data_IF_922052206924
#
_entry.id   IF_922052206924
#
_cell.length_a   1.000
_cell.length_b   1.000
_cell.length_c   1.000
_cell.angle_alpha   90.00
_cell.angle_beta   90.00
_cell.angle_gamma   90.00
#
_symmetry.space_group_name_H-M   'P 1'
#
loop_
_entity.id
_entity.type
_entity.pdbx_description
1 polymer ?
#
# COMPACT_ATOMS: atom_id res chain seq x y z
N UNK A 1 -25.38 -2.68 -1.46
CA UNK A 1 -24.32 -1.49 -1.85
C UNK A 1 -23.02 -1.28 -1.06
N UNK A 2 -21.89 -0.67 -1.46
CA UNK A 2 -20.72 -1.19 -1.46
C UNK A 2 -19.78 -0.28 -0.93
N UNK A 3 -19.23 -0.94 0.27
CA UNK A 3 -17.45 -0.52 0.32
C UNK A 3 -16.43 -0.65 -0.12
N UNK A 4 -15.82 0.99 -1.18
CA UNK A 4 -14.74 0.78 -1.69
C UNK A 4 -13.35 0.77 -1.24
N UNK A 5 -12.66 0.20 -0.70
CA UNK A 5 -10.97 0.81 -0.18
C UNK A 5 -10.26 1.27 -1.87
N UNK A 6 -9.60 2.57 -1.14
CA UNK A 6 -8.88 2.94 -2.15
C UNK A 6 -7.06 2.64 -1.89
N UNK A 7 -5.95 2.15 -2.98
CA UNK A 7 -5.11 1.78 -2.88
C UNK A 7 -3.92 2.69 -2.97
N UNK A 8 -3.30 3.77 -2.33
CA UNK A 8 -2.31 4.44 -2.39
C UNK A 8 -0.96 3.98 -1.93
N UNK A 9 0.13 4.11 -2.63
CA UNK A 9 1.42 4.44 -2.28
C UNK A 9 2.48 5.42 -1.69
N UNK A 10 2.39 6.14 -3.07
CA UNK A 10 3.35 7.12 -2.98
C UNK A 10 2.53 8.07 -2.97
N UNK A 11 2.45 9.50 -2.35
CA UNK A 11 2.54 10.83 -2.49
C UNK A 11 3.26 12.12 -2.88
N UNK A 12 3.24 13.00 -3.86
CA UNK A 12 4.70 13.33 -4.41
C UNK A 12 4.67 14.54 -4.98
N UNK A 13 5.58 15.81 -4.35
CA UNK A 13 5.41 17.10 -4.68
C UNK A 13 5.19 17.23 -6.40
N UNK A 14 3.98 17.83 -6.54
CA UNK A 14 3.73 18.01 -7.96
C UNK A 14 4.75 19.28 -8.76
N UNK A 15 5.73 20.04 -7.96
CA UNK A 15 6.46 21.14 -8.73
C UNK A 15 7.69 20.51 -8.74
N UNK A 16 8.31 19.18 -8.18
CA UNK A 16 9.36 18.78 -8.89
C UNK A 16 9.43 17.98 -9.43
N UNK A 17 10.87 18.14 -10.29
CA UNK A 17 10.91 17.16 -11.47
C UNK A 17 11.47 16.06 -10.95
N UNK A 18 10.81 15.03 -11.36
CA UNK A 18 11.04 13.69 -10.71
C UNK A 18 12.62 12.61 -11.44
N UNK A 19 13.31 12.27 -11.40
CA UNK A 19 14.28 11.58 -12.39
C UNK A 19 13.49 10.46 -12.07
N UNK A 20 13.50 9.53 -13.22
CA UNK A 20 13.38 8.02 -13.54
C UNK A 20 11.47 7.90 -14.22
N UNK A 21 10.70 7.36 -14.10
CA UNK A 21 9.66 6.52 -14.55
C UNK A 21 8.82 5.89 -13.31
N UNK A 22 8.35 6.81 -13.46
CA UNK A 22 7.11 5.69 -12.11
C UNK A 22 6.62 4.13 -13.05
N UNK A 23 7.53 3.41 -12.89
CA UNK A 23 7.50 2.03 -13.53
C UNK A 23 6.39 1.38 -13.18
N UNK A 24 6.05 1.36 -12.01
CA UNK A 24 5.15 0.32 -10.98
C UNK A 24 3.76 1.36 -10.87
N UNK A 25 3.80 2.76 -11.02
CA UNK A 25 2.51 3.40 -11.22
C UNK A 25 1.74 3.74 -9.59
N UNK A 26 3.00 3.98 -8.96
CA UNK A 26 2.40 3.52 -7.95
C UNK A 26 2.50 5.05 -7.22
N UNK A 27 2.79 6.09 -7.45
CA UNK A 27 2.93 7.48 -7.49
C UNK A 27 2.07 8.26 -7.95
N UNK A 28 1.24 9.09 -6.57
CA UNK A 28 0.11 10.68 -7.22
C UNK A 28 0.83 12.09 -6.74
N UNK A 29 0.52 12.87 -7.61
CA UNK A 29 0.85 14.16 -7.64
C UNK A 29 0.02 14.88 -6.19
N UNK A 30 0.85 15.34 -5.34
CA UNK A 30 0.13 15.91 -4.04
C UNK A 30 -1.31 16.47 -4.41
N UNK A 31 -0.74 17.76 -5.50
CA UNK A 31 -2.05 18.23 -6.24
C UNK A 31 -3.20 17.43 -6.49
N UNK A 32 -2.96 16.21 -7.49
CA UNK A 32 -3.64 15.50 -7.71
C UNK A 32 -4.64 15.30 -6.50
N UNK A 33 -3.52 14.47 -5.45
CA UNK A 33 -4.07 14.04 -3.97
C UNK A 33 -5.50 14.78 -3.38
N UNK A 34 -4.35 15.70 -3.58
CA UNK A 34 -5.67 16.80 -2.80
C UNK A 34 -7.14 16.99 -4.11
N UNK A 35 -6.85 17.13 -4.64
CA UNK A 35 -8.62 17.14 -5.74
C UNK A 35 -9.00 15.90 -5.90
N UNK A 36 -8.62 14.50 -5.87
CA UNK A 36 -9.14 13.24 -5.20
C UNK A 36 -9.87 13.64 -4.04
N UNK A 37 -8.92 13.23 -3.03
CA UNK A 37 -9.99 13.74 -1.81
C UNK A 37 -11.20 14.71 -1.71
N UNK A 38 -11.12 15.73 -2.38
CA UNK A 38 -11.90 16.62 -2.27
C UNK A 38 -13.33 16.31 -3.43
N UNK A 39 -13.23 15.60 -4.63
CA UNK A 39 -13.88 15.00 -5.04
C UNK A 39 -14.80 13.37 -4.21
N UNK A 40 -13.80 12.87 -3.45
CA UNK A 40 -14.44 11.97 -2.93
C UNK A 40 -15.24 12.10 -1.67
N UNK A 41 -14.81 13.49 -0.91
CA UNK A 41 -15.62 14.22 0.22
C UNK A 41 -16.98 14.87 -0.28
N UNK A 42 -16.87 15.42 -1.59
CA UNK A 42 -18.09 15.52 -2.31
C UNK A 42 -19.14 14.31 -2.87
N UNK A 43 -18.66 13.26 -2.74
CA UNK A 43 -19.52 12.12 -3.64
C UNK A 43 -19.70 10.83 -2.81
N UNK A 44 -18.80 10.64 -2.04
CA UNK A 44 -18.60 9.38 -1.17
C UNK A 44 -18.61 9.84 0.32
N UNK A 45 -19.36 8.64 1.09
CA UNK A 45 -18.93 8.84 2.44
C UNK A 45 -17.84 8.25 2.95
N UNK A 46 -16.52 8.92 2.83
CA UNK A 46 -15.14 8.38 3.54
C UNK A 46 -15.32 8.00 4.89
N UNK A 47 -14.49 6.81 5.18
CA UNK A 47 -14.58 6.38 6.21
C UNK A 47 -13.45 5.42 6.75
N UNK A 48 -12.97 5.35 8.31
CA UNK A 48 -12.41 4.58 8.67
C UNK A 48 -12.23 3.05 8.21
N UNK A 49 -11.07 2.33 8.10
CA UNK A 49 -11.02 1.03 7.33
C UNK A 49 -11.01 0.54 8.74
N UNK A 50 -11.36 0.77 10.01
CA UNK A 50 -11.45 -0.53 10.99
C UNK A 50 -13.60 -0.17 11.15
N UNK A 51 -13.87 0.78 11.01
CA UNK A 51 -15.30 1.13 10.91
C UNK A 51 -16.10 0.52 9.37
N UNK A 52 -15.58 0.47 8.62
CA UNK A 52 -16.19 0.05 7.21
C UNK A 52 -16.17 -1.72 7.33
N UNK A 53 -14.68 -2.28 8.00
CA UNK A 53 -14.73 -3.50 8.04
C UNK A 53 -15.41 -4.68 9.35
N UNK A 54 -15.76 -3.64 10.45
CA UNK A 54 -16.89 -3.58 11.21
C UNK A 54 -18.22 -3.94 11.32
N UNK A 55 -18.42 -2.57 10.28
CA UNK A 55 -19.75 -2.20 10.39
C UNK A 55 -20.37 -2.56 8.93
N UNK A 56 -19.32 -3.20 8.04
CA UNK A 56 -19.74 -3.27 6.55
C UNK A 56 -21.13 -4.12 5.90
N UNK A 57 -21.37 -4.93 6.84
CA UNK A 57 -22.45 -5.74 6.99
C UNK A 57 -24.18 -4.75 7.03
N UNK A 58 -23.42 -3.66 7.72
CA UNK A 58 -25.10 -2.86 7.77
C UNK A 58 -25.13 -1.63 7.28
N UNK A 59 -23.64 -1.34 6.73
CA UNK A 59 -23.83 -0.30 5.89
C UNK A 59 -24.02 -0.85 4.56
N UNK A 60 -24.38 -2.02 3.99
CA UNK A 60 -24.75 -2.60 2.76
C UNK A 60 -26.39 -1.90 2.66
N UNK A 61 -26.96 -2.04 3.35
CA UNK A 61 -28.52 -1.41 3.68
C UNK A 61 -28.39 -0.12 3.34
N UNK A 62 -27.97 0.83 3.12
CA UNK A 62 -27.67 2.45 2.71
C UNK A 62 -27.69 2.06 1.05
N UNK A 63 -28.15 3.33 0.68
CA UNK A 63 -27.59 3.96 -1.34
C UNK A 63 -26.44 4.64 -0.78
N UNK A 64 -26.09 5.12 0.18
CA UNK A 64 -24.85 6.07 0.14
C UNK A 64 -23.70 5.19 -1.01
N UNK A 65 -22.39 5.59 -1.18
CA UNK A 65 -21.34 5.38 -1.46
C UNK A 65 -20.67 5.25 -0.30
N UNK A 66 -19.94 4.26 -0.44
CA UNK A 66 -18.50 4.58 1.09
C UNK A 66 -17.10 4.06 0.27
N UNK A 67 -16.15 4.93 1.22
CA UNK A 67 -14.86 5.11 0.29
C UNK A 67 -14.08 4.66 2.26
N UNK A 68 -12.87 4.06 1.83
CA UNK A 68 -11.86 4.01 3.23
C UNK A 68 -10.43 4.18 1.60
N UNK A 69 -9.58 5.13 2.75
CA UNK A 69 -8.03 5.31 1.78
C UNK A 69 -7.39 4.56 2.69
N UNK A 70 -6.42 3.70 2.16
CA UNK A 70 -4.95 3.10 2.49
C UNK A 70 -3.29 2.89 1.79
N UNK A 71 -2.99 3.43 2.54
CA UNK A 71 -1.33 3.67 1.87
C UNK A 71 -0.52 2.29 2.08
N UNK A 72 0.07 1.75 0.96
CA UNK A 72 1.06 0.52 1.53
C UNK A 72 2.57 0.86 1.35
N UNK A 73 3.32 0.13 2.01
CA UNK A 73 4.46 1.20 1.96
C UNK A 73 5.22 1.76 3.16
N UNK A 74 4.20 2.22 3.42
CA UNK A 74 4.16 3.73 4.72
C UNK A 74 5.75 4.48 4.12
N UNK A 75 5.36 5.25 3.30
CA UNK A 75 6.68 5.94 2.55
C UNK A 75 6.93 7.44 3.51
N UNK A 76 8.22 7.47 4.00
CA UNK A 76 7.89 8.61 4.66
C UNK A 76 7.56 10.22 4.53
N UNK A 77 8.22 10.29 3.18
CA UNK A 77 7.37 11.64 2.62
C UNK A 77 6.01 11.75 2.28
N UNK A 78 5.35 10.51 1.90
CA UNK A 78 4.02 10.48 1.39
C UNK A 78 2.84 11.12 2.84
N UNK A 79 3.53 9.86 3.86
CA UNK A 79 2.90 10.23 5.49
C UNK A 79 2.86 12.13 5.69
N UNK A 80 3.68 12.49 5.17
CA UNK A 80 4.03 13.86 5.75
C UNK A 80 2.85 14.72 4.87
N UNK A 81 2.71 14.34 3.70
CA UNK A 81 1.75 15.03 2.60
C UNK A 81 0.89 14.59 2.92
N UNK A 82 0.91 13.24 2.84
CA UNK A 82 -0.92 12.58 2.70
C UNK A 82 -1.48 12.91 4.12
N UNK A 83 -1.15 13.12 5.40
CA UNK A 83 -1.59 13.19 6.77
C UNK A 83 -2.28 14.48 6.13
N UNK A 84 -1.57 15.83 5.94
CA UNK A 84 -2.37 17.04 5.87
C UNK A 84 -3.14 17.30 5.11
N UNK A 85 -3.18 16.52 3.76
CA UNK A 85 -3.89 16.38 2.95
C UNK A 85 -5.57 15.71 3.42
N UNK A 86 -5.27 15.20 4.10
CA UNK A 86 -6.43 14.27 4.82
C UNK A 86 -7.32 15.29 5.95
N UNK A 87 -6.48 15.82 6.98
CA UNK A 87 -7.12 16.47 7.56
C UNK A 87 -7.65 17.72 7.10
N UNK A 88 -6.83 18.57 6.30
CA UNK A 88 -7.68 19.38 5.65
C UNK A 88 -8.74 19.29 4.74
N UNK A 89 -9.35 17.88 4.22
CA UNK A 89 -10.44 17.78 3.24
C UNK A 89 -11.37 16.42 3.42
N UNK A 90 -10.95 15.50 3.99
CA UNK A 90 -11.85 13.96 4.80
C UNK A 90 -12.07 14.38 5.90
N UNK A 91 -10.92 14.55 6.93
CA UNK A 91 -10.86 14.83 8.06
C UNK A 91 -11.01 12.87 9.02
N UNK A 92 -11.27 12.16 8.00
CA UNK A 92 -11.22 10.77 8.29
C UNK A 92 -10.14 10.33 8.04
N UNK A 93 -9.94 9.23 9.38
CA UNK A 93 -8.75 8.40 9.04
C UNK A 93 -7.93 7.45 7.97
N UNK A 94 -6.62 7.59 7.11
CA UNK A 94 -6.19 6.74 6.25
C UNK A 94 -5.92 5.47 7.04
N UNK A 95 -5.68 4.40 6.39
CA UNK A 95 -4.70 3.61 6.77
C UNK A 95 -3.38 3.18 6.48
N UNK A 96 -2.49 3.01 6.87
CA UNK A 96 -0.70 2.96 6.38
C UNK A 96 -0.71 1.62 6.83
N UNK A 97 -0.37 0.43 5.80
CA UNK A 97 0.28 -0.71 5.98
C UNK A 97 1.99 -0.79 6.13
N UNK A 98 2.45 -1.39 7.30
CA UNK A 98 3.54 -1.32 7.57
C UNK A 98 4.65 -2.09 7.17
N UNK A 99 5.85 -2.30 6.10
CA UNK A 99 6.03 -3.19 6.19
C UNK A 99 7.37 -3.10 7.15
N UNK A 100 7.42 -3.92 8.59
CA UNK A 100 8.19 -3.45 9.25
C UNK A 100 9.41 -3.44 9.89
N UNK A 101 9.97 -4.15 9.04
CA UNK A 101 11.82 -4.65 8.80
C UNK A 101 12.22 -2.99 8.37
N UNK A 102 11.61 -2.52 7.14
CA UNK A 102 12.36 -1.45 6.71
C UNK A 102 12.11 -0.08 7.51
N UNK A 103 11.54 -0.42 8.56
CA UNK A 103 11.31 1.13 9.47
C UNK A 103 12.51 1.17 10.34
N UNK A 104 13.24 0.15 10.57
CA UNK A 104 14.46 0.01 11.15
C UNK A 104 15.78 0.11 9.99
N UNK A 105 15.95 0.38 8.90
CA UNK A 105 16.28 0.59 7.96
C UNK A 105 17.09 1.73 7.38
N UNK A 106 16.19 2.32 6.86
CA UNK A 106 16.96 3.69 6.23
C UNK A 106 16.80 3.86 4.97
N UNK A 107 16.25 2.41 4.36
CA UNK A 107 17.11 2.64 3.25
C UNK A 107 16.30 2.57 2.14
N UNK A 108 16.23 2.86 0.56
CA UNK A 108 15.26 3.09 -0.27
C UNK A 108 14.92 1.77 -0.37
N UNK A 109 13.80 1.27 -1.13
CA UNK A 109 13.16 -0.01 -1.60
C UNK A 109 13.98 -0.52 -2.49
N UNK A 110 14.16 -1.79 -3.17
CA UNK A 110 14.98 -2.13 -4.30
C UNK A 110 13.75 -1.98 -5.35
N UNK A 111 12.55 -1.47 -5.67
CA UNK A 111 11.64 -1.53 -6.32
C UNK A 111 11.70 0.16 -6.98
N UNK A 112 12.13 0.93 -5.98
CA UNK A 112 11.80 2.08 -6.17
C UNK A 112 13.53 2.52 -6.88
N UNK A 113 14.57 2.23 -6.40
CA UNK A 113 15.61 1.78 -7.17
C UNK A 113 16.01 1.26 -8.38
N UNK A 114 14.82 0.31 -8.69
CA UNK A 114 15.04 -0.74 -10.06
C UNK A 114 14.39 0.23 -10.96
N UNK A 115 12.78 0.84 -10.37
CA UNK A 115 12.12 2.24 -10.86
C UNK A 115 12.64 3.04 -11.49
N UNK A 116 13.57 3.80 -10.53
CA UNK A 116 14.17 4.92 -11.29
C UNK A 116 15.79 4.79 -12.12
N UNK A 117 16.16 3.76 -11.81
CA UNK A 117 16.96 3.48 -12.61
C UNK A 117 16.89 3.24 -14.58
N UNK A 118 15.90 2.84 -14.50
CA UNK A 118 15.35 2.34 -16.08
C UNK A 118 14.62 3.56 -16.48
N UNK A 119 13.94 4.43 -16.04
CA UNK A 119 13.65 6.07 -16.28
C UNK A 119 14.88 6.90 -16.65
N UNK A 120 15.81 6.97 -16.14
CA UNK A 120 16.68 7.81 -16.25
C UNK A 120 17.94 6.93 -17.23
N UNK A 121 18.69 7.88 -17.96
CA UNK A 121 19.90 7.00 -19.25
C UNK A 121 21.15 7.19 -18.43
N UNK A 122 21.80 6.01 -18.31
CA UNK A 122 23.04 6.30 -17.92
C UNK A 122 23.30 5.85 -16.66
N UNK A 123 22.01 5.53 -15.48
CA UNK A 123 21.73 5.29 -14.28
C UNK A 123 21.95 3.70 -14.09
N UNK A 124 22.38 3.02 -15.47
CA UNK A 124 22.30 1.40 -15.06
C UNK A 124 23.58 1.16 -16.12
N UNK A 125 24.33 0.18 -15.85
CA UNK A 125 25.12 -0.74 -16.65
C UNK A 125 24.65 -1.62 -18.06
N UNK A 126 23.38 -2.01 -17.60
CA UNK A 126 22.55 -2.31 -18.53
C UNK A 126 21.03 -2.25 -18.63
N UNK A 127 20.82 -2.24 -20.04
CA UNK A 127 19.40 -1.96 -19.90
C UNK A 127 18.61 -3.58 -19.87
N UNK A 128 17.77 -3.64 -18.99
CA UNK A 128 16.81 -5.05 -19.53
C UNK A 128 15.99 -5.16 -20.44
N UNK A 129 16.00 -5.98 -21.59
CA UNK A 129 15.21 -5.81 -22.65
C UNK A 129 13.75 -5.68 -22.37
N UNK A 130 13.09 -6.23 -21.22
CA UNK A 130 12.17 -6.07 -20.72
C UNK A 130 12.09 -6.24 -19.61
N UNK A 131 12.13 -4.97 -18.43
CA UNK A 131 11.61 -4.64 -17.45
C UNK A 131 10.62 -4.84 -16.64
N UNK A 132 9.60 -5.75 -17.44
CA UNK A 132 7.99 -5.51 -16.72
C UNK A 132 8.78 -7.35 -16.15
N UNK A 133 9.23 -8.05 -17.28
CA UNK A 133 10.00 -9.63 -17.16
C UNK A 133 10.94 -9.47 -15.64
N UNK A 134 11.48 -8.88 -16.07
CA UNK A 134 12.76 -8.65 -14.81
C UNK A 134 11.89 -8.13 -13.62
N UNK A 135 10.73 -7.46 -13.11
CA UNK A 135 10.10 -6.97 -11.89
C UNK A 135 10.02 -8.18 -11.71
N UNK A 136 8.99 -8.81 -12.60
CA UNK A 136 8.33 -10.18 -12.49
C UNK A 136 9.00 -11.07 -11.81
N UNK A 137 10.67 -11.33 -12.11
CA UNK A 137 11.40 -12.19 -11.44
C UNK A 137 11.92 -12.36 -10.58
N UNK A 138 12.29 -10.33 -9.74
CA UNK A 138 12.36 -10.27 -8.78
C UNK A 138 11.53 -9.92 -7.78
N UNK A 139 10.32 -10.44 -8.22
CA UNK A 139 8.95 -10.69 -7.21
C UNK A 139 8.65 -11.67 -6.42
N UNK A 140 9.52 -12.64 -7.80
CA UNK A 140 9.44 -14.37 -6.91
C UNK A 140 11.09 -14.63 -6.15
N UNK A 141 11.51 -13.58 -5.82
CA UNK A 141 12.74 -13.99 -5.21
C UNK A 141 12.27 -13.26 -3.58
N UNK A 142 13.35 -14.01 -2.43
CA UNK A 142 13.49 -13.44 -1.27
C UNK A 142 14.34 -11.81 -0.77
N UNK A 143 13.61 -11.02 -0.61
CA UNK A 143 13.74 -9.78 -0.25
C UNK A 143 15.50 -9.26 -0.81
N UNK A 144 16.07 -9.73 0.72
CA UNK A 144 17.81 -10.12 -0.10
C UNK A 144 18.13 -9.91 -1.32
N UNK A 145 17.60 -11.22 -1.57
CA UNK A 145 17.91 -11.94 -3.36
C UNK A 145 17.92 -10.39 -4.21
N UNK A 146 16.61 -10.28 -4.27
CA UNK A 146 16.27 -8.80 -5.74
C UNK A 146 16.91 -7.71 -4.76
N UNK A 147 16.89 -7.34 -3.91
CA UNK A 147 17.75 -6.52 -3.59
C UNK A 147 19.38 -6.39 -4.04
N UNK A 148 20.20 -7.25 -3.83
CA UNK A 148 20.89 -7.42 -4.19
C UNK A 148 21.51 -7.78 -5.46
N UNK A 149 20.49 -8.38 -6.14
CA UNK A 149 20.03 -8.19 -7.75
C UNK A 149 19.76 -7.19 -8.18
N UNK A 150 19.10 -6.02 -7.99
CA UNK A 150 19.00 -4.52 -8.13
C UNK A 150 20.25 -3.94 -8.20
N UNK A 151 21.01 -3.92 -7.18
CA UNK A 151 22.37 -3.41 -6.73
C UNK A 151 23.41 -4.02 -7.98
N UNK A 152 23.53 -5.01 -8.31
CA UNK A 152 24.02 -5.81 -9.59
C UNK A 152 23.67 -5.27 -10.70
N UNK A 153 22.59 -4.56 -11.12
CA UNK A 153 21.93 -3.80 -12.22
C UNK A 153 22.21 -2.17 -12.38
N UNK A 154 22.12 -1.22 -11.37
CA UNK A 154 22.34 0.10 -11.21
C UNK A 154 23.29 0.88 -10.17
N UNK A 155 23.34 1.48 -10.78
CA UNK A 155 24.62 2.28 -10.50
C UNK A 155 24.97 2.65 -9.02
N UNK A 156 26.20 2.92 -7.83
CA UNK A 156 25.72 3.09 -6.64
C UNK A 156 25.42 4.39 -6.47
N UNK A 157 25.37 5.44 -7.00
CA UNK A 157 24.97 6.57 -7.15
C UNK A 157 23.48 6.45 -7.40
N UNK A 158 22.78 5.42 -7.77
CA UNK A 158 21.55 5.68 -7.85
C UNK A 158 21.03 5.62 -7.01
N UNK A 159 21.40 4.64 -6.03
CA UNK A 159 20.82 4.19 -4.70
C UNK A 159 20.76 5.36 -3.63
N UNK A 160 21.76 5.99 -3.65
CA UNK A 160 22.41 7.69 -3.08
C UNK A 160 21.36 8.65 -3.10
N UNK A 161 20.58 8.53 -4.87
CA UNK A 161 19.65 9.49 -5.56
C UNK A 161 18.01 9.04 -4.87
N UNK A 162 17.52 7.88 -4.20
CA UNK A 162 16.66 6.98 -3.97
C UNK A 162 16.03 7.96 -2.87
N UNK A 163 15.09 8.65 -2.95
CA UNK A 163 14.84 9.25 -0.98
C UNK A 163 13.54 8.49 -0.48
N UNK A 164 13.00 7.69 -1.84
CA UNK A 164 11.57 6.94 -1.26
C UNK A 164 12.37 5.60 -0.32
N UNK A 165 12.16 5.86 0.98
CA UNK A 165 12.28 5.08 2.18
C UNK A 165 10.70 4.56 2.84
N UNK A 166 10.86 3.85 4.01
CA UNK A 166 9.75 4.15 4.99
C UNK A 166 10.41 4.89 5.61
N UNK A 167 8.97 5.29 6.58
CA UNK A 167 9.55 5.83 7.69
C UNK A 167 9.75 5.18 8.85
N UNK A 168 11.07 5.95 9.71
CA UNK A 168 11.56 4.86 10.80
C UNK A 168 10.00 4.98 11.85
N UNK A 169 10.43 4.32 12.72
CA UNK A 169 9.77 4.11 13.85
C UNK A 169 9.23 4.94 14.54
N UNK A 170 10.60 6.40 14.81
CA UNK A 170 10.40 7.69 15.37
C UNK A 170 9.27 8.45 14.69
N UNK A 171 9.39 8.67 13.08
CA UNK A 171 8.63 9.02 12.40
C UNK A 171 7.16 8.99 12.33
N UNK A 172 6.95 7.81 12.54
CA UNK A 172 5.77 7.17 12.33
C UNK A 172 5.06 7.88 13.58
N UNK A 173 5.48 7.92 14.98
CA UNK A 173 5.38 8.03 16.37
C UNK A 173 5.28 9.38 16.37
N UNK A 174 5.43 10.20 15.75
CA UNK A 174 5.73 11.60 15.90
C UNK A 174 4.31 11.92 14.49
N UNK A 175 3.87 11.45 13.73
CA UNK A 175 2.79 11.62 12.85
C UNK A 175 1.53 12.14 13.83
N UNK A 176 0.32 12.58 13.27
CA UNK A 176 -0.45 12.95 13.20
C UNK A 176 -1.72 11.65 13.92
N UNK A 177 -1.56 11.25 14.57
CA UNK A 177 -2.40 10.16 15.11
C UNK A 177 -4.15 10.10 15.23
N UNK A 178 -4.40 11.47 14.91
CA UNK A 178 -5.86 11.74 14.66
C UNK A 178 -6.32 11.54 13.12
N UNK A 179 -5.43 11.06 12.56
CA UNK A 179 -5.64 11.23 10.89
C UNK A 179 -4.95 9.78 10.12
N UNK A 180 -4.48 9.23 10.99
CA UNK A 180 -3.75 8.04 10.46
C UNK A 180 -3.86 6.89 11.36
N UNK A 181 -4.24 5.67 10.83
CA UNK A 181 -4.35 4.11 11.75
C UNK A 181 -3.27 3.40 10.51
N UNK A 182 -2.68 2.14 11.75
CA UNK A 182 -1.63 1.41 11.07
C UNK A 182 -1.94 -0.36 10.94
N UNK A 183 -1.45 -0.48 9.91
CA UNK A 183 -1.55 -2.53 9.67
C UNK A 183 -0.96 -2.68 9.63
N UNK A 184 -0.37 -4.00 9.38
CA UNK A 184 0.60 -4.69 9.27
C UNK A 184 0.40 -4.92 7.40
N UNK A 185 2.33 -4.69 6.86
CA UNK A 185 2.49 -5.12 5.22
C UNK A 185 3.22 -6.28 5.03
N UNK A 186 3.27 -7.29 6.37
CA UNK A 186 4.50 -7.83 6.49
C UNK A 186 5.88 -6.91 7.11
N UNK A 187 7.02 -8.22 7.01
CA UNK A 187 7.87 -7.94 7.72
C UNK A 187 9.14 -7.10 6.67
N UNK A 188 9.45 -7.82 5.70
CA UNK A 188 10.06 -7.30 4.70
C UNK A 188 9.64 -7.37 3.54
N UNK A 189 8.23 -6.96 3.36
CA UNK A 189 7.46 -6.79 1.59
C UNK A 189 8.06 -7.49 0.68
N UNK A 190 7.55 -9.32 1.47
CA UNK A 190 8.42 -10.22 0.47
C UNK A 190 6.78 -10.83 -0.15
N UNK A 191 6.74 -11.74 -1.12
CA UNK A 191 5.71 -12.29 -1.90
C UNK A 191 5.72 -13.12 -0.74
N UNK A 192 4.57 -13.62 0.35
CA UNK A 192 4.16 -14.44 1.11
C UNK A 192 4.28 -15.92 0.68
N UNK A 193 3.58 -15.93 -0.42
CA UNK A 193 4.03 -17.28 -1.33
C UNK A 193 4.80 -18.00 -0.87
N UNK A 194 6.28 -17.29 -0.90
CA UNK A 194 7.60 -17.40 -0.90
C UNK A 194 7.80 -18.49 0.26
N UNK A 195 7.33 -18.03 1.80
CA UNK A 195 7.63 -18.56 2.71
C UNK A 195 7.10 -19.56 3.36
N UNK A 196 7.45 -20.77 3.95
CA UNK A 196 7.11 -21.51 4.66
C UNK A 196 5.49 -21.34 6.03
N UNK A 197 5.01 -22.21 6.13
CA UNK A 197 4.40 -21.98 6.88
C UNK A 197 4.80 -20.84 8.52
N UNK A 198 6.17 -21.85 8.67
CA UNK A 198 6.67 -21.39 9.89
C UNK A 198 6.81 -19.96 9.93
N UNK A 199 8.10 -19.34 8.62
CA UNK A 199 8.39 -18.35 8.52
C UNK A 199 7.48 -16.80 8.14
N UNK A 200 6.36 -17.54 7.37
CA UNK A 200 5.28 -16.58 7.43
C UNK A 200 4.90 -16.10 8.97
N UNK A 201 4.54 -17.52 9.70
CA UNK A 201 4.38 -16.86 11.35
C UNK A 201 4.89 -16.12 12.15
N UNK A 202 6.57 -16.49 11.98
CA UNK A 202 7.68 -15.83 12.68
C UNK A 202 7.07 -14.07 12.03
N UNK A 203 7.72 -14.08 10.63
CA UNK A 203 7.54 -12.95 10.04
C UNK A 203 6.10 -11.94 10.74
N UNK A 204 5.33 -12.35 10.66
CA UNK A 204 3.84 -11.78 11.47
C UNK A 204 3.34 -11.24 12.42
N UNK A 205 4.16 -12.13 13.40
CA UNK A 205 4.72 -12.08 14.91
C UNK A 205 5.53 -10.64 15.04
N UNK A 206 6.91 -10.89 13.97
CA UNK A 206 7.78 -9.93 14.67
C UNK A 206 6.98 -8.61 13.76
N UNK A 207 6.16 -8.82 12.75
CA UNK A 207 5.89 -7.04 12.35
C UNK A 207 4.87 -7.16 13.33
N UNK A 208 3.64 -7.62 13.83
CA UNK A 208 2.90 -7.19 14.97
C UNK A 208 3.68 -6.32 16.05
N UNK A 209 4.83 -7.27 16.76
CA UNK A 209 5.46 -6.81 18.09
C UNK A 209 6.01 -5.70 17.71
N UNK A 210 7.00 -5.53 16.46
CA UNK A 210 7.45 -4.26 16.13
C UNK A 210 6.16 -2.79 16.05
N UNK A 211 4.91 -3.17 15.20
CA UNK A 211 4.13 -1.71 15.14
C UNK A 211 3.84 -2.01 16.65
N UNK A 212 3.16 -2.62 17.25
CA UNK A 212 2.51 -2.68 18.86
C UNK A 212 3.83 -1.82 19.61
N UNK A 213 4.94 -2.58 19.60
CA UNK A 213 5.96 -1.83 20.54
C UNK A 213 6.64 -0.71 20.13
N UNK A 214 5.60 0.07 19.08
CA UNK A 214 6.28 1.38 18.55
C UNK A 214 4.77 2.16 19.04
N UNK A 215 3.42 1.96 19.34
CA UNK A 215 2.48 2.42 20.58
C UNK A 215 1.71 3.55 19.20
N UNK A 216 1.61 2.21 18.40
CA UNK A 216 1.19 3.28 17.12
C UNK A 216 -0.42 2.62 17.18
N UNK A 217 -1.42 3.74 16.56
CA UNK A 217 -3.06 2.93 16.59
C UNK A 217 -3.70 2.31 15.50
N UNK A 218 -3.37 1.00 15.95
CA UNK A 218 -3.05 -0.15 15.18
C UNK A 218 -4.65 -0.84 14.32
N UNK A 219 -4.73 -0.92 13.59
CA UNK A 219 -5.69 -1.83 12.44
C UNK A 219 -5.37 -3.54 12.63
N UNK A 220 -6.27 -4.74 13.12
CA UNK A 220 -6.03 -5.67 12.84
C UNK A 220 -5.73 -6.27 11.47
N UNK A 221 -5.46 -5.61 10.41
CA UNK A 221 -5.61 -5.59 9.11
C UNK A 221 -3.78 -6.18 8.61
N UNK A 222 -4.01 -6.98 7.39
CA UNK A 222 -2.65 -6.94 6.50
C UNK A 222 -3.29 -6.97 5.57
N UNK A 223 -2.45 -6.04 5.19
CA UNK A 223 -2.14 -5.94 3.03
C UNK A 223 -1.14 -6.75 3.12
N UNK A 224 -1.50 -7.47 1.49
CA UNK A 224 -0.10 -8.12 1.64
C UNK A 224 0.37 -8.01 0.34
N UNK A 225 1.73 -8.37 0.38
CA UNK A 225 2.59 -7.50 -0.47
C UNK A 225 2.30 -8.05 -2.13
N UNK A 226 2.56 -6.90 -2.58
CA UNK A 226 2.07 -6.90 -4.23
C UNK A 226 0.44 -7.18 -4.77
N UNK A 227 -0.13 -7.85 -3.43
CA UNK A 227 -1.61 -8.41 -3.17
C UNK A 227 -2.35 -9.07 -4.27
N UNK A 228 -2.07 -9.70 -5.34
CA UNK A 228 -2.33 -10.56 -5.99
C UNK A 228 -2.86 -11.87 -5.04
N UNK A 229 -3.72 -12.82 -5.61
CA UNK A 229 -4.59 -14.17 -5.41
C UNK A 229 -2.75 -15.10 -5.25
N UNK A 230 -2.36 -15.03 -6.16
CA UNK A 230 -0.85 -15.81 -6.28
C UNK A 230 0.15 -15.62 -5.24
N UNK A 231 0.06 -14.20 -4.51
CA UNK A 231 1.10 -13.69 -3.73
C UNK A 231 1.10 -14.40 -2.30
N UNK A 232 0.09 -15.08 -1.88
CA UNK A 232 -0.42 -15.75 -1.15
C UNK A 232 -1.12 -16.98 -0.96
N UNK A 233 -0.86 -18.43 -0.47
CA UNK A 233 -1.74 -19.12 -0.63
C UNK A 233 -2.81 -19.65 0.53
N UNK A 234 -3.83 -20.07 0.17
CA UNK A 234 -5.21 -20.58 0.94
C UNK A 234 -4.64 -21.10 2.39
N UNK A 235 -3.61 -22.10 2.17
CA UNK A 235 -3.30 -22.91 3.55
C UNK A 235 -2.54 -21.72 4.62
N UNK A 236 -1.43 -20.79 4.04
CA UNK A 236 -1.11 -19.95 4.74
C UNK A 236 -2.09 -18.61 5.24
N UNK A 237 -3.00 -18.27 4.67
CA UNK A 237 -4.30 -17.75 5.01
C UNK A 237 -5.29 -18.37 6.35
N UNK A 238 -5.08 -19.77 6.06
CA UNK A 238 -5.93 -20.88 7.31
C UNK A 238 -5.23 -21.00 8.37
N UNK A 239 -3.75 -21.63 8.18
CA UNK A 239 -3.10 -22.02 9.02
C UNK A 239 -2.40 -20.50 9.95
N UNK A 240 -1.87 -19.68 9.16
CA UNK A 240 -1.41 -18.31 9.87
C UNK A 240 -2.07 -17.47 9.75
N UNK A 241 -2.45 -16.52 8.49
CA UNK A 241 -3.29 -15.46 8.71
C UNK A 241 -4.04 -15.33 9.75
N UNK A 242 -5.16 -15.72 9.65
CA UNK A 242 -6.24 -15.77 9.61
C UNK A 242 -6.16 -16.33 11.70
N UNK A 243 -5.00 -16.50 12.17
CA UNK A 243 -4.66 -16.40 14.06
C UNK A 243 -3.88 -14.90 13.61
N UNK A 244 -3.83 -13.95 13.33
CA UNK A 244 -2.56 -13.25 13.38
C UNK A 244 -3.86 -12.22 13.03
N UNK A 245 -4.21 -11.96 12.12
CA UNK A 245 -5.48 -10.35 11.70
C UNK A 245 -6.55 -11.15 11.49
N UNK A 246 -7.65 -10.04 12.20
CA UNK A 246 -9.23 -10.67 11.52
C UNK A 246 -9.28 -10.10 10.06
N UNK A 247 -8.56 -9.12 9.32
CA UNK A 247 -8.85 -8.99 7.75
C UNK A 247 -7.37 -8.88 7.13
N UNK A 248 -7.40 -9.05 5.90
CA UNK A 248 -6.20 -9.48 4.76
C UNK A 248 -6.88 -8.86 3.33
N UNK A 249 -6.29 -7.94 2.79
CA UNK A 249 -6.18 -7.42 1.77
C UNK A 249 -5.58 -7.23 0.35
N UNK A 250 -5.89 -7.82 -0.73
CA UNK A 250 -5.45 -7.92 -2.17
C UNK A 250 -5.31 -6.65 -2.42
N UNK A 251 -4.86 -6.34 -3.83
CA UNK A 251 -4.42 -4.80 -4.43
C UNK A 251 -5.27 -5.70 -5.44
N UNK A 252 -6.29 -6.49 -5.48
CA UNK A 252 -6.78 -6.61 -7.25
C UNK A 252 -7.86 -5.96 -7.26
N UNK A 253 -8.52 -5.24 -8.27
CA UNK A 253 -9.72 -4.19 -7.78
C UNK A 253 -11.09 -5.37 -8.05
N UNK A 254 -11.92 -4.63 -6.45
CA UNK A 254 -13.04 -5.04 -6.30
C UNK A 254 -13.29 -4.11 -5.44
N UNK A 255 -14.58 -4.99 -4.59
CA UNK A 255 -15.37 -4.27 -3.31
C UNK A 255 -14.57 -4.71 -2.05
N UNK A 256 -14.56 -3.59 -1.48
CA UNK A 256 -14.05 -4.41 -0.22
C UNK A 256 -15.18 -5.47 0.79
N UNK A 257 -16.42 -4.91 0.90
CA UNK A 257 -17.57 -5.69 1.52
C UNK A 257 -18.59 -5.58 0.57
N UNK A 258 -19.86 -6.06 0.93
CA UNK A 258 -20.96 -5.97 -0.58
C UNK A 258 -20.62 -7.99 -0.35
N UNK A 259 -22.17 -8.14 -0.90
CA UNK A 259 -22.70 -9.65 -1.20
C UNK A 259 -22.03 -9.75 -2.91
N UNK A 260 -21.72 -10.88 -3.52
CA UNK A 260 -21.74 -12.46 -2.23
C UNK A 260 -20.71 -12.22 -1.47
N UNK A 261 -20.76 -13.36 0.04
CA UNK A 261 -20.06 -13.18 1.03
C UNK A 261 -18.39 -13.20 0.74
N UNK A 262 -18.10 -12.36 1.29
CA UNK A 262 -16.15 -11.75 0.84
C UNK A 262 -15.38 -12.50 2.05
N UNK A 263 -14.46 -13.07 1.96
CA UNK A 263 -13.46 -13.79 2.98
C UNK A 263 -12.96 -12.60 3.54
N UNK A 264 -13.17 -12.60 4.86
CA UNK A 264 -12.69 -11.36 5.44
C UNK A 264 -11.22 -11.32 5.02
N UNK A 265 -10.23 -12.37 5.31
CA UNK A 265 -8.99 -12.66 4.44
C UNK A 265 -8.56 -12.49 2.91
N UNK A 266 -9.19 -11.93 2.30
CA UNK A 266 -8.83 -12.00 0.70
C UNK A 266 -9.49 -10.36 0.29
N UNK A 267 -9.99 -9.56 1.06
CA UNK A 267 -10.47 -8.53 0.64
C UNK A 267 -9.77 -7.54 -0.47
N UNK A 268 -11.18 -7.12 -1.70
CA UNK A 268 -10.30 -6.73 -2.17
C UNK A 268 -10.24 -4.69 -2.37
N UNK A 269 -9.11 -4.30 -3.20
CA UNK A 269 -9.14 -2.85 -3.19
C UNK A 269 -8.94 -2.32 -4.31
N UNK A 270 -8.91 -0.88 -4.66
CA UNK A 270 -8.89 -0.15 -6.09
C UNK A 270 -7.60 0.35 -6.26
N UNK A 271 -6.66 0.33 -6.97
CA UNK A 271 -5.43 1.09 -7.30
C UNK A 271 -6.29 2.98 -7.55
N UNK A 272 -5.85 3.78 -6.65
CA UNK A 272 -6.29 5.09 -6.89
C UNK A 272 -5.66 6.12 -8.46
N UNK A 273 -4.20 5.20 -8.73
CA UNK A 273 -3.51 5.87 -10.03
C UNK A 273 -3.53 7.36 -9.49
N UNK A 274 -2.59 7.64 -10.73
CA UNK A 274 -2.58 9.36 -10.71
C UNK A 274 -3.16 9.58 -11.93
N UNK A 275 -4.60 9.46 -11.63
CA UNK A 275 -5.48 9.41 -12.69
C UNK A 275 -6.47 11.28 -12.40
N UNK A 276 -7.30 11.57 -13.67
CA UNK A 276 -8.42 13.14 -13.00
C UNK A 276 -9.41 12.13 -12.06
N UNK A 277 -9.62 13.09 -11.13
CA UNK A 277 -10.65 12.56 -10.12
C UNK A 277 -11.82 12.52 -10.35
N UNK A 278 -12.54 12.87 -11.10
CA UNK A 278 -13.92 12.13 -12.18
C UNK A 278 -13.49 11.06 -12.13
N UNK A 279 -12.09 10.49 -12.93
CA UNK A 279 -12.28 8.81 -13.39
C UNK A 279 -12.11 7.76 -12.67
N UNK A 280 -11.26 8.19 -11.23
CA UNK A 280 -11.48 7.57 -10.42
C UNK A 280 -12.59 7.50 -9.35
N UNK A 281 -13.55 8.83 -9.48
CA UNK A 281 -14.45 8.44 -8.95
C UNK A 281 -15.38 7.70 -9.90
N UNK A 282 -15.61 7.85 -11.13
CA UNK A 282 -15.79 6.33 -12.01
C UNK A 282 -15.46 5.14 -11.86
N UNK A 283 -14.19 5.10 -11.78
CA UNK A 283 -13.84 3.41 -11.15
C UNK A 283 -14.29 2.98 -10.20
N UNK A 284 -14.44 4.13 -9.01
CA UNK A 284 -15.18 3.75 -7.95
C UNK A 284 -16.69 3.44 -8.39
N UNK A 285 -17.50 3.63 -8.95
CA UNK A 285 -19.34 3.35 -9.20
C UNK A 285 -19.18 2.11 -9.94
N UNK A 286 -18.32 2.16 -10.74
CA UNK A 286 -18.36 1.02 -11.40
C UNK A 286 -18.17 -0.53 -10.76
N UNK A 287 -16.71 -0.17 -9.82
CA UNK A 287 -16.75 -0.96 -8.81
C UNK A 287 -17.63 -1.50 -7.70
N UNK A 288 -18.53 -0.50 -7.59
CA UNK A 288 -19.55 -0.58 -6.84
C UNK A 288 -20.64 -0.92 -7.66
N UNK A 289 -20.62 -1.21 -8.49
CA UNK A 289 -21.88 -1.20 -9.38
C UNK A 289 -23.01 -0.11 -9.71
N UNK A 290 -22.72 1.14 -9.14
CA UNK A 290 -23.54 2.05 -9.71
C UNK A 290 -22.86 3.00 -10.83
N UNK A 291 -23.05 2.21 -11.63
CA UNK A 291 -23.01 2.80 -12.91
C UNK A 291 -24.42 4.09 -13.32
#
# INVERSE_FOLDING_TARGET
MTVVALLYHCVRPSEQAWPGDDLLRLSVGDHRFREQLKTLAANAEVLELSVALRHGPSLERSRNLYVTITFDDAYARTLELAQAAIRDTVGVPATVFVPAAHCAREQPYWWDVFGRAHGVRGWRDAAPADPAATLRELRGLRYAEAEARVLDLVRPEVVAQCPDRAATWAELAALDHEHLRFGSHGWWHENLSLLSLRELDHALREAHAAITGAGLPTVSALAYPFGRESDITWEQIREVVGLRHAYGLLSEAGRLMGAPATNPLALRRVFADDIPPEDLLRRIRTVAGQD
#
